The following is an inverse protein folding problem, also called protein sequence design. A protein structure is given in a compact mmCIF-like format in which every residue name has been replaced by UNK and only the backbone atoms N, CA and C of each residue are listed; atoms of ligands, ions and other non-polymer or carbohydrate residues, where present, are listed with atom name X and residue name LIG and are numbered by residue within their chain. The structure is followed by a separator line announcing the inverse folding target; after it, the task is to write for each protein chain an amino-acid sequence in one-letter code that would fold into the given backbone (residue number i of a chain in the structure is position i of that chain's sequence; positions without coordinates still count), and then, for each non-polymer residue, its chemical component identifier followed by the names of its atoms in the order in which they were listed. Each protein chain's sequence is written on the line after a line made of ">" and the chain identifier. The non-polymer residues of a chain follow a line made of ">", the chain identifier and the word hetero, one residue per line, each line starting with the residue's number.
data_IF_224994434646
#
_entry.id   IF_224994434646
#
_cell.length_a   1.000
_cell.length_b   1.000
_cell.length_c   1.000
_cell.angle_alpha   90.00
_cell.angle_beta   90.00
_cell.angle_gamma   90.00
#
_symmetry.space_group_name_H-M   'P 1'
#
loop_
_entity.id
_entity.type
_entity.pdbx_description
1 polymer ?
#
# COMPACT_ATOMS: atom_id res chain seq x y z
N UNK A 1 15.11 36.57 26.03
CA UNK A 1 15.68 35.03 26.19
C UNK A 1 17.25 35.27 25.97
N UNK A 2 17.82 34.60 27.47
CA UNK A 2 19.14 34.62 27.74
C UNK A 2 20.08 33.78 26.76
N UNK A 3 21.15 34.07 26.57
CA UNK A 3 22.18 33.58 25.74
C UNK A 3 22.68 32.74 26.87
N UNK A 4 22.88 31.05 26.32
CA UNK A 4 23.42 30.05 26.91
C UNK A 4 24.81 30.14 26.80
N UNK A 5 25.75 29.50 27.58
CA UNK A 5 27.39 29.59 27.19
C UNK A 5 27.38 28.27 26.32
N UNK A 6 27.81 28.24 25.22
CA UNK A 6 28.26 27.48 24.32
C UNK A 6 28.94 27.67 23.39
N UNK A 7 29.25 26.40 22.36
CA UNK A 7 30.22 26.69 21.24
C UNK A 7 28.93 26.39 19.81
N UNK A 8 29.40 27.24 18.91
CA UNK A 8 28.63 27.48 17.87
C UNK A 8 29.96 27.59 17.08
N UNK A 9 29.04 27.53 15.24
CA UNK A 9 29.87 26.96 14.46
C UNK A 9 30.28 28.65 13.90
N UNK A 10 31.59 28.91 13.00
CA UNK A 10 31.64 30.20 12.98
C UNK A 10 30.79 30.47 11.94
N UNK A 11 31.03 31.80 11.36
CA UNK A 11 29.95 32.30 10.01
C UNK A 11 30.41 31.98 8.80
N UNK A 12 28.95 31.28 8.03
CA UNK A 12 29.01 30.84 7.14
C UNK A 12 29.21 29.25 6.89
N UNK A 13 29.17 28.25 7.90
CA UNK A 13 29.34 26.94 8.49
C UNK A 13 27.88 27.11 9.65
N UNK A 14 27.67 25.57 9.17
CA UNK A 14 26.40 24.97 9.86
C UNK A 14 26.84 23.45 10.98
N UNK A 15 26.13 23.60 11.94
CA UNK A 15 26.38 22.78 12.62
C UNK A 15 26.05 20.98 12.23
N UNK A 16 26.64 20.14 11.70
CA UNK A 16 26.46 18.63 11.19
C UNK A 16 25.53 17.61 11.62
N UNK A 17 25.18 18.49 12.96
CA UNK A 17 24.52 17.43 14.33
C UNK A 17 25.80 16.07 14.86
N UNK A 18 26.62 15.82 14.37
CA UNK A 18 27.32 15.10 14.74
C UNK A 18 28.94 15.82 15.73
N UNK A 19 28.67 17.17 16.20
CA UNK A 19 29.78 18.07 16.64
C UNK A 19 30.64 18.72 15.50
N UNK A 20 30.22 18.20 14.50
CA UNK A 20 31.41 19.47 13.16
C UNK A 20 30.26 20.60 12.64
N UNK A 21 31.15 21.13 11.99
CA UNK A 21 30.85 22.18 11.51
C UNK A 21 30.82 22.10 9.95
N UNK A 22 29.91 22.03 8.77
CA UNK A 22 30.29 22.27 7.51
C UNK A 22 29.35 23.61 6.86
N UNK A 23 30.06 23.54 5.46
CA UNK A 23 29.42 24.32 4.29
C UNK A 23 27.77 23.86 3.97
N UNK A 24 27.02 24.88 3.75
CA UNK A 24 25.43 24.65 3.60
C UNK A 24 25.48 23.31 2.50
N UNK A 25 26.21 23.39 1.60
CA UNK A 25 26.51 22.15 0.58
C UNK A 25 26.90 20.92 1.12
N UNK A 26 27.23 20.72 2.07
CA UNK A 26 27.91 19.70 2.32
C UNK A 26 26.93 19.43 3.79
N UNK A 27 26.05 19.66 3.95
CA UNK A 27 25.12 19.85 5.64
C UNK A 27 23.87 17.98 4.99
N UNK A 28 24.68 17.29 6.16
CA UNK A 28 23.59 15.80 6.03
C UNK A 28 22.26 16.04 6.05
N UNK A 29 21.25 14.71 5.71
CA UNK A 29 20.20 15.05 5.89
C UNK A 29 19.65 13.62 6.97
N UNK A 30 18.69 13.65 7.81
CA UNK A 30 18.10 13.05 8.16
C UNK A 30 16.98 12.37 7.95
N UNK A 31 16.88 10.87 8.16
CA UNK A 31 16.23 9.69 7.73
C UNK A 31 15.65 8.57 8.94
N UNK A 32 14.50 8.58 9.28
CA UNK A 32 14.48 7.56 10.18
C UNK A 32 15.16 7.34 11.65
N UNK A 33 15.92 8.40 11.91
CA UNK A 33 16.92 8.75 12.92
C UNK A 33 18.39 8.54 12.38
N UNK A 34 18.34 7.83 11.46
CA UNK A 34 20.32 7.96 10.61
C UNK A 34 20.49 9.05 9.97
N UNK A 35 21.47 8.90 9.64
CA UNK A 35 21.94 10.42 8.92
C UNK A 35 22.78 10.08 7.81
N UNK A 36 22.53 11.35 6.93
CA UNK A 36 22.97 10.43 5.47
C UNK A 36 24.15 11.88 5.14
N UNK A 37 25.22 11.26 4.73
CA UNK A 37 25.76 12.09 3.72
C UNK A 37 25.51 12.91 2.72
N UNK A 38 25.42 14.41 1.86
CA UNK A 38 25.30 14.84 0.63
C UNK A 38 25.91 13.71 -0.28
N UNK A 39 24.46 13.55 -1.07
CA UNK A 39 24.57 13.00 -2.10
C UNK A 39 23.86 11.40 -2.25
N UNK A 40 23.85 11.50 -0.75
CA UNK A 40 23.52 9.67 -0.49
C UNK A 40 21.79 9.72 -1.10
N UNK A 41 21.61 8.21 -1.49
CA UNK A 41 20.22 8.38 -2.08
C UNK A 41 19.42 7.04 -1.12
N UNK A 42 18.20 7.07 -0.63
CA UNK A 42 17.55 6.39 -0.43
C UNK A 42 16.06 6.00 -1.46
N UNK A 43 15.71 4.63 -0.78
CA UNK A 43 14.53 4.46 -1.87
C UNK A 43 13.24 5.41 -0.51
N UNK A 44 12.04 5.79 -1.00
CA UNK A 44 10.70 6.08 -0.21
C UNK A 44 9.72 5.30 -1.23
N UNK A 45 9.03 4.17 -0.73
CA UNK A 45 8.19 3.29 -1.76
C UNK A 45 8.64 3.45 -2.81
N UNK A 46 8.28 3.89 -3.99
CA UNK A 46 8.43 4.06 -5.41
C UNK A 46 9.33 5.38 -6.36
N UNK A 47 9.52 6.17 -5.24
CA UNK A 47 10.98 7.61 -5.18
C UNK A 47 11.98 7.01 -4.63
N UNK A 48 12.36 8.33 -5.67
CA UNK A 48 14.51 7.56 -5.21
C UNK A 48 14.40 9.69 -4.48
N UNK A 49 14.99 9.25 -3.31
CA UNK A 49 15.75 10.61 -2.76
C UNK A 49 16.90 10.63 -2.49
N UNK A 50 17.26 11.81 -2.95
CA UNK A 50 19.03 12.22 -3.00
C UNK A 50 18.90 13.42 -1.76
N UNK A 51 19.84 13.22 -0.83
CA UNK A 51 20.07 14.35 0.20
C UNK A 51 21.07 15.70 -0.46
N UNK A 52 20.55 16.80 -0.18
CA UNK A 52 21.11 17.74 -1.10
C UNK A 52 20.85 19.17 0.05
N UNK A 53 22.19 19.56 0.46
CA UNK A 53 21.78 20.61 1.47
C UNK A 53 21.26 20.47 2.48
N UNK A 54 21.30 19.55 2.90
CA UNK A 54 20.55 19.27 4.49
C UNK A 54 19.17 18.89 4.20
N UNK A 55 18.68 18.80 2.97
CA UNK A 55 17.35 18.86 2.91
C UNK A 55 17.17 17.35 1.65
N UNK A 56 15.83 16.91 1.99
CA UNK A 56 15.97 15.55 0.59
C UNK A 56 15.30 16.13 -0.70
N UNK A 57 15.65 15.75 -1.69
CA UNK A 57 14.73 15.86 -2.81
C UNK A 57 14.54 14.60 -3.88
N UNK A 58 13.12 14.44 -3.39
CA UNK A 58 12.78 13.24 -4.34
C UNK A 58 12.32 12.99 -5.51
N UNK A 59 12.14 12.18 -6.43
CA UNK A 59 11.11 12.10 -7.67
C UNK A 59 9.64 12.02 -7.16
N UNK A 60 9.05 12.57 -7.77
CA UNK A 60 7.13 12.89 -7.84
C UNK A 60 6.85 11.82 -8.51
N UNK A 61 6.92 10.46 -8.19
CA UNK A 61 6.22 9.49 -8.92
C UNK A 61 5.42 8.64 -8.07
N UNK A 62 3.78 8.61 -8.87
CA UNK A 62 2.80 8.33 -8.36
C UNK A 62 3.03 6.56 -7.85
N UNK A 63 3.08 6.09 -6.57
CA UNK A 63 3.22 4.91 -6.54
C UNK A 63 1.81 4.12 -6.50
N UNK A 64 2.02 2.84 -6.17
CA UNK A 64 0.96 1.79 -5.86
C UNK A 64 0.01 2.78 -5.06
N UNK A 65 -0.96 2.43 -4.95
CA UNK A 65 -1.82 2.51 -3.56
C UNK A 65 -2.30 1.00 -2.94
N UNK A 66 -2.10 0.78 -1.64
CA UNK A 66 -2.05 -0.28 -1.11
C UNK A 66 -3.64 -0.23 -0.08
N UNK A 67 -4.66 -1.05 -0.19
CA UNK A 67 -5.54 -1.37 0.84
C UNK A 67 -5.05 -2.81 1.75
N UNK A 68 -5.31 -3.00 2.50
CA UNK A 68 -5.19 -3.43 4.14
C UNK A 68 -5.93 -4.38 4.74
N UNK A 69 -6.28 -5.80 4.41
CA UNK A 69 -7.80 -6.29 5.15
C UNK A 69 -6.72 -7.24 6.22
N UNK A 70 -6.83 -7.38 7.64
CA UNK A 70 -5.93 -8.24 8.61
C UNK A 70 -7.20 -8.40 9.74
N UNK A 71 -6.42 -9.71 10.15
CA UNK A 71 -7.18 -10.15 11.50
C UNK A 71 -8.89 -10.21 11.72
N UNK A 72 -9.59 -9.61 12.61
CA UNK A 72 -10.67 -9.97 12.71
C UNK A 72 -11.43 -8.17 12.26
N UNK A 73 -11.96 -8.07 10.99
CA UNK A 73 -12.36 -6.74 10.72
C UNK A 73 -11.59 -5.88 10.57
N UNK A 74 -10.27 -5.28 10.84
CA UNK A 74 -9.54 -4.68 10.39
C UNK A 74 -9.04 -3.64 8.96
N UNK A 75 -9.21 -2.81 8.57
CA UNK A 75 -9.02 -2.57 7.66
C UNK A 75 -7.86 -0.92 7.31
N UNK A 76 -7.42 -1.04 6.56
CA UNK A 76 -6.19 0.25 6.21
C UNK A 76 -7.10 0.22 5.06
N UNK A 77 -7.06 1.77 4.43
CA UNK A 77 -7.89 2.49 3.02
C UNK A 77 -6.26 2.29 2.22
N UNK A 78 -6.36 3.14 1.08
CA UNK A 78 -5.60 3.19 0.17
C UNK A 78 -4.74 4.92 0.47
N UNK A 79 -5.86 5.26 0.91
CA UNK A 79 -5.52 6.65 1.73
C UNK A 79 -4.67 7.06 3.34
N UNK A 80 -4.95 5.19 3.79
CA UNK A 80 -4.34 5.34 5.14
C UNK A 80 -4.77 5.07 6.16
N UNK A 81 -6.56 5.22 6.08
CA UNK A 81 -7.35 5.44 7.09
C UNK A 81 -7.43 3.86 7.30
N UNK A 82 -7.30 4.00 9.05
CA UNK A 82 -7.41 2.84 9.80
C UNK A 82 -9.26 2.79 10.06
N UNK A 83 -9.41 1.81 10.56
CA UNK A 83 -10.80 1.49 11.03
C UNK A 83 -11.72 0.07 11.10
N UNK A 84 -12.00 -0.58 11.92
CA UNK A 84 -12.57 -1.49 12.31
C UNK A 84 -14.35 -1.78 11.88
N UNK A 85 -14.75 -2.84 11.10
CA UNK A 85 -15.98 -3.46 10.86
C UNK A 85 -15.93 -4.60 10.78
N UNK A 86 -17.10 -5.28 11.90
CA UNK A 86 -17.67 -7.11 12.17
C UNK A 86 -18.67 -6.75 11.40
N UNK A 87 -18.96 -6.52 9.95
CA UNK A 87 -19.88 -7.40 9.51
C UNK A 87 -20.07 -8.56 8.99
N UNK A 88 -20.73 -9.19 8.99
CA UNK A 88 -21.32 -10.89 8.51
C UNK A 88 -21.99 -11.41 7.55
N UNK A 89 -21.30 -10.58 6.05
CA UNK A 89 -21.53 -10.83 5.11
C UNK A 89 -20.46 -10.43 4.43
N UNK A 90 -21.02 -10.63 2.64
CA UNK A 90 -19.94 -10.19 1.71
C UNK A 90 -19.94 -9.26 1.47
N UNK A 91 -18.95 -8.23 1.49
CA UNK A 91 -18.11 -6.78 0.90
C UNK A 91 -17.57 -6.69 0.36
N UNK A 92 -17.89 -5.13 -0.45
CA UNK A 92 -16.96 -4.88 -1.75
C UNK A 92 -15.87 -4.02 -0.62
N UNK A 93 -14.71 -4.80 -1.08
CA UNK A 93 -13.28 -4.47 -0.36
C UNK A 93 -12.95 -2.76 -1.45
N UNK A 94 -12.62 -3.25 -2.85
CA UNK A 94 -12.46 -2.32 -3.50
C UNK A 94 -13.47 -2.59 -5.01
N UNK A 95 -13.79 -1.70 -6.05
CA UNK A 95 -14.07 -2.00 -7.52
C UNK A 95 -13.90 -0.75 -8.31
N UNK A 96 -13.89 -0.73 -9.32
CA UNK A 96 -14.04 0.29 -10.34
C UNK A 96 -15.45 0.47 -11.26
N UNK A 97 -16.11 -0.05 -10.43
CA UNK A 97 -17.74 0.27 -10.81
C UNK A 97 -18.47 1.01 -9.29
N UNK A 98 -18.15 2.63 -10.25
CA UNK A 98 -19.13 3.76 -9.22
C UNK A 98 -19.87 4.12 -9.54
N UNK A 99 -20.95 3.94 -9.46
CA UNK A 99 -22.63 5.06 -10.11
C UNK A 99 -22.16 4.79 -11.24
N UNK A 100 -23.55 5.64 -11.83
CA UNK A 100 -24.13 5.30 -12.93
C UNK A 100 -22.69 5.88 -14.47
N UNK A 101 -21.78 5.52 -13.71
CA UNK A 101 -20.82 6.54 -15.22
C UNK A 101 -19.62 5.59 -15.44
N UNK A 102 -19.42 4.12 -14.92
CA UNK A 102 -18.92 3.52 -15.01
C UNK A 102 -19.28 1.99 -16.00
N UNK A 103 -19.12 2.88 -17.32
CA UNK A 103 -19.61 1.78 -18.64
C UNK A 103 -19.10 0.51 -18.90
N UNK A 104 -17.59 0.11 -18.19
CA UNK A 104 -16.95 -1.33 -18.45
C UNK A 104 -16.37 -1.32 -16.72
N UNK A 105 -16.83 -2.02 -15.79
CA UNK A 105 -16.16 -2.55 -14.87
C UNK A 105 -15.08 -3.21 -15.20
N UNK A 106 -13.74 -2.93 -14.70
CA UNK A 106 -12.63 -3.98 -14.83
C UNK A 106 -12.01 -4.37 -13.97
N UNK A 107 -12.58 -4.52 -13.03
CA UNK A 107 -12.49 -5.69 -11.72
C UNK A 107 -13.23 -5.26 -10.51
N UNK A 108 -13.65 -6.51 -9.39
CA UNK A 108 -13.97 -6.46 -8.43
C UNK A 108 -13.73 -7.12 -7.46
N UNK A 109 -12.91 -6.54 -6.01
CA UNK A 109 -12.57 -7.38 -5.05
C UNK A 109 -13.89 -7.74 -3.87
N UNK A 110 -14.14 -8.68 -3.23
CA UNK A 110 -15.26 -8.78 -2.51
C UNK A 110 -14.41 -9.49 -1.29
N UNK A 111 -14.61 -8.78 0.00
CA UNK A 111 -14.38 -10.15 1.39
C UNK A 111 -15.79 -10.63 1.70
N UNK A 112 -15.72 -12.11 1.65
CA UNK A 112 -16.62 -12.99 2.76
C UNK A 112 -16.68 -12.93 4.27
N UNK A 113 -16.71 -12.19 5.11
CA UNK A 113 -16.49 -11.96 6.40
C UNK A 113 -17.82 -12.80 7.28
N UNK A 114 -17.35 -14.00 7.71
CA UNK A 114 -18.21 -14.97 8.68
C UNK A 114 -18.05 -14.58 9.88
N UNK A 115 -19.06 -15.01 10.87
CA UNK A 115 -18.45 -14.84 12.40
C UNK A 115 -17.89 -15.83 12.45
N UNK A 116 -16.45 -15.81 13.33
CA UNK A 116 -15.35 -16.91 13.93
C UNK A 116 -15.01 -16.94 15.22
N UNK A 117 -15.58 -17.79 16.09
CA UNK A 117 -15.65 -17.36 17.74
C UNK A 117 -16.66 -17.39 17.72
N UNK A 118 -16.69 -17.20 19.38
CA UNK A 118 -18.60 -16.90 20.20
C UNK A 118 -18.08 -15.95 20.71
N UNK A 119 -17.81 -14.46 20.50
CA UNK A 119 -18.09 -13.10 20.77
C UNK A 119 -18.50 -12.20 20.02
N UNK A 120 -18.94 -12.80 18.73
CA UNK A 120 -19.41 -12.13 17.51
C UNK A 120 -18.70 -11.54 16.29
N UNK A 121 -17.62 -11.39 16.87
CA UNK A 121 -16.21 -11.02 15.37
C UNK A 121 -16.89 -11.57 14.66
N UNK A 122 -15.93 -10.95 13.55
CA UNK A 122 -15.61 -11.62 12.23
C UNK A 122 -14.59 -12.19 11.32
N UNK A 123 -13.95 -12.44 10.54
CA UNK A 123 -13.07 -12.25 10.11
C UNK A 123 -13.09 -13.17 8.56
N UNK A 124 -12.24 -12.66 7.39
CA UNK A 124 -12.44 -12.58 6.37
C UNK A 124 -11.93 -14.45 6.05
N UNK A 125 -12.82 -15.13 5.17
CA UNK A 125 -12.71 -16.30 5.16
C UNK A 125 -12.60 -16.66 4.07
N UNK A 126 -13.23 -15.82 2.82
CA UNK A 126 -12.56 -16.09 1.37
C UNK A 126 -12.49 -14.72 0.35
N UNK A 127 -11.79 -14.42 -0.28
CA UNK A 127 -11.45 -13.78 -0.86
C UNK A 127 -12.02 -14.13 -2.08
N UNK A 128 -12.97 -13.20 -2.85
CA UNK A 128 -13.27 -13.24 -4.50
C UNK A 128 -12.95 -11.89 -5.34
N UNK A 129 -11.90 -12.12 -6.11
CA UNK A 129 -11.12 -11.19 -6.96
C UNK A 129 -12.27 -11.77 -8.61
N UNK A 130 -12.60 -10.40 -8.90
CA UNK A 130 -13.55 -10.24 -10.34
C UNK A 130 -12.68 -9.87 -10.91
N UNK A 131 -12.02 -10.13 -12.21
CA UNK A 131 -11.42 -9.60 -13.34
C UNK A 131 -11.90 -9.74 -14.72
N UNK A 132 -13.09 -8.97 -14.93
CA UNK A 132 -13.76 -8.65 -16.21
C UNK A 132 -14.54 -10.22 -16.08
N UNK A 133 -14.24 -11.23 -17.04
CA UNK A 133 -14.87 -12.36 -16.93
C UNK A 133 -14.54 -13.30 -16.28
N UNK A 134 -13.40 -13.47 -15.46
CA UNK A 134 -12.69 -14.05 -14.89
C UNK A 134 -12.82 -13.60 -13.06
N UNK A 135 -13.81 -14.94 -12.56
CA UNK A 135 -13.65 -15.02 -10.99
C UNK A 135 -12.33 -16.14 -10.22
N UNK A 136 -11.41 -15.19 -9.56
CA UNK A 136 -10.79 -16.22 -8.87
C UNK A 136 -11.60 -16.19 -7.14
N UNK A 137 -11.37 -17.26 -6.85
CA UNK A 137 -12.11 -17.66 -5.53
C UNK A 137 -10.43 -18.40 -4.61
N UNK A 138 -10.84 -17.52 -3.45
CA UNK A 138 -9.34 -17.61 -2.56
C UNK A 138 -9.91 -17.99 -1.30
N UNK A 139 -9.94 -19.21 -1.21
CA UNK A 139 -10.80 -19.89 -0.06
C UNK A 139 -9.92 -21.50 0.50
N UNK A 140 -9.94 -21.79 1.73
CA UNK A 140 -8.68 -22.90 1.90
C UNK A 140 -7.71 -23.23 1.92
N UNK A 141 -6.57 -22.19 2.21
CA UNK A 141 -5.20 -22.14 1.66
C UNK A 141 -4.97 -22.19 -0.11
N UNK A 142 -6.07 -22.47 -1.01
CA UNK A 142 -5.97 -22.87 -2.08
C UNK A 142 -6.91 -21.31 -2.92
N UNK A 143 -6.70 -21.31 -4.36
CA UNK A 143 -7.52 -20.63 -5.32
C UNK A 143 -8.21 -21.20 -6.49
N UNK A 144 -9.51 -21.12 -6.54
CA UNK A 144 -10.27 -21.56 -7.54
C UNK A 144 -10.72 -20.66 -8.98
N UNK A 145 -10.24 -20.76 -10.47
CA UNK A 145 -11.22 -20.04 -11.29
C UNK A 145 -12.20 -20.58 -11.68
N UNK A 146 -12.94 -19.46 -11.80
CA UNK A 146 -14.30 -19.75 -12.45
C UNK A 146 -14.91 -18.46 -13.39
N UNK A 147 -15.37 -19.27 -14.55
CA UNK A 147 -15.45 -18.56 -15.64
C UNK A 147 -16.77 -18.23 -15.68
N UNK A 148 -17.33 -16.85 -16.19
CA UNK A 148 -17.94 -16.11 -16.13
C UNK A 148 -18.72 -15.79 -17.39
N UNK A 149 -20.04 -15.46 -17.61
CA UNK A 149 -20.79 -15.66 -19.14
C UNK A 149 -20.52 -14.41 -19.70
N UNK A 150 -20.32 -13.04 -18.60
CA UNK A 150 -20.39 -11.47 -18.78
C UNK A 150 -18.59 -10.91 -18.45
N UNK A 151 -18.16 -9.98 -19.28
CA UNK A 151 -16.91 -9.08 -19.05
C UNK A 151 -15.74 -9.24 -19.74
N UNK A 152 -15.29 -8.33 -20.01
CA UNK A 152 -13.77 -8.34 -20.78
C UNK A 152 -12.62 -9.44 -20.69
N UNK A 153 -11.81 -9.37 -21.62
CA UNK A 153 -10.46 -10.85 -21.07
C UNK A 153 -9.27 -9.91 -20.08
N UNK A 154 -9.24 -10.23 -19.11
CA UNK A 154 -8.01 -9.82 -18.52
C UNK A 154 -7.11 -10.82 -18.00
N UNK A 155 -5.87 -10.77 -18.49
CA UNK A 155 -5.16 -11.83 -18.31
C UNK A 155 -4.26 -11.41 -16.79
N UNK A 156 -4.35 -12.27 -16.33
CA UNK A 156 -3.68 -12.58 -14.94
C UNK A 156 -2.61 -13.27 -14.81
N UNK A 157 -1.59 -13.44 -13.90
CA UNK A 157 -0.77 -14.17 -13.31
C UNK A 157 -0.43 -14.66 -11.52
N UNK A 158 -0.21 -16.08 -11.45
CA UNK A 158 0.06 -16.11 -10.07
C UNK A 158 1.49 -17.08 -9.91
N UNK A 159 1.67 -16.47 -8.70
CA UNK A 159 2.92 -16.74 -8.01
C UNK A 159 3.08 -16.71 -6.26
N UNK A 160 3.72 -18.03 -5.68
CA UNK A 160 4.19 -18.25 -4.35
C UNK A 160 5.02 -17.17 -3.75
N UNK A 161 4.83 -16.70 -3.25
CA UNK A 161 6.33 -15.67 -2.47
C UNK A 161 6.24 -16.28 -1.15
N UNK A 162 7.21 -16.82 -0.79
CA UNK A 162 7.07 -17.81 0.75
C UNK A 162 5.74 -18.37 1.24
N UNK A 163 5.36 -17.54 1.86
CA UNK A 163 3.85 -17.86 2.75
C UNK A 163 2.99 -17.24 2.23
N UNK A 164 2.88 -16.30 0.91
CA UNK A 164 1.98 -15.47 0.43
C UNK A 164 1.65 -16.41 -1.23
N UNK A 165 0.41 -16.28 -1.63
CA UNK A 165 -0.10 -16.21 -2.63
C UNK A 165 -0.54 -14.85 -3.51
N UNK A 166 0.57 -14.50 -4.51
CA UNK A 166 0.78 -13.41 -5.26
C UNK A 166 -0.28 -13.40 -6.51
N UNK A 167 -1.10 -12.87 -6.71
CA UNK A 167 -1.93 -12.72 -8.25
C UNK A 167 -1.78 -11.08 -8.76
N UNK A 168 -1.56 -11.01 -9.68
CA UNK A 168 -1.13 -9.91 -10.17
C UNK A 168 -1.57 -9.67 -11.69
N UNK A 169 -2.46 -8.84 -12.45
CA UNK A 169 -3.01 -8.78 -13.15
C UNK A 169 -2.73 -7.50 -14.40
N UNK A 170 -2.65 -7.81 -15.67
CA UNK A 170 -2.22 -7.26 -16.74
C UNK A 170 -3.19 -5.25 -16.86
N UNK A 171 -4.19 -5.53 -15.90
CA UNK A 171 -4.96 -4.18 -15.76
C UNK A 171 -4.20 -3.41 -14.16
N UNK A 172 -3.36 -4.23 -13.84
CA UNK A 172 -2.62 -2.88 -12.73
C UNK A 172 -3.60 -3.30 -11.78
N UNK A 173 -3.97 -4.20 -11.22
CA UNK A 173 -4.58 -4.75 -9.71
C UNK A 173 -4.24 -6.00 -9.38
N UNK A 174 -3.46 -5.78 -8.40
CA UNK A 174 -2.93 -6.96 -7.95
C UNK A 174 -3.24 -7.42 -6.56
N UNK A 175 -3.12 -8.89 -6.10
CA UNK A 175 -3.22 -9.54 -4.77
C UNK A 175 -2.54 -10.15 -3.92
N UNK A 176 -2.24 -9.82 -2.61
CA UNK A 176 -1.11 -10.48 -1.80
C UNK A 176 -2.34 -11.12 -0.93
N UNK A 177 -2.10 -12.26 -0.52
CA UNK A 177 -2.84 -12.88 0.50
C UNK A 177 -2.21 -14.25 1.36
N UNK A 178 -2.06 -13.83 2.53
CA UNK A 178 -1.60 -14.88 3.79
C UNK A 178 -2.05 -16.68 3.17
N UNK A 179 -2.81 -16.40 2.66
CA UNK A 179 -3.74 -17.74 3.24
C UNK A 179 -4.28 -17.89 4.13
N UNK A 180 -4.46 -17.06 4.64
CA UNK A 180 -5.37 -16.75 6.21
C UNK A 180 -6.46 -15.95 5.79
N UNK A 181 -6.30 -14.75 6.93
CA UNK A 181 -7.13 -13.36 6.72
C UNK A 181 -6.63 -12.09 6.57
N UNK A 182 -4.86 -12.14 5.77
CA UNK A 182 -4.53 -10.74 5.52
C UNK A 182 -4.23 -10.74 4.29
N UNK A 183 -5.04 -9.71 3.67
CA UNK A 183 -5.46 -9.25 2.27
C UNK A 183 -4.00 -8.19 1.94
N UNK A 184 -3.28 -8.01 0.68
CA UNK A 184 -2.85 -6.61 0.88
C UNK A 184 -3.46 -6.53 -0.64
N UNK A 185 -4.42 -5.16 -1.16
CA UNK A 185 -4.53 -5.00 -2.55
C UNK A 185 -3.81 -3.42 -2.79
N UNK A 186 -3.42 -3.87 -4.09
CA UNK A 186 -2.15 -2.50 -4.51
C UNK A 186 -3.01 -2.91 -6.13
N UNK A 187 -2.81 -1.24 -6.12
CA UNK A 187 -3.70 -0.81 -7.40
C UNK A 187 -2.42 0.37 -7.81
N UNK A 188 -2.39 0.15 -9.55
CA UNK A 188 -1.04 1.38 -10.20
C UNK A 188 -2.37 2.34 -9.86
N UNK A 189 -1.67 3.65 -10.10
CA UNK A 189 -1.92 5.06 -9.58
C UNK A 189 -2.99 5.50 -11.13
N UNK A 190 -3.12 4.58 -11.95
CA UNK A 190 -4.38 4.67 -12.90
C UNK A 190 -5.94 4.85 -12.28
N UNK A 191 -5.87 4.08 -11.17
CA UNK A 191 -6.68 3.63 -10.58
C UNK A 191 -6.84 4.97 -9.55
N UNK A 192 -6.66 6.20 -9.35
CA UNK A 192 -6.42 7.29 -7.94
C UNK A 192 -7.87 7.76 -8.23
N UNK A 193 -8.73 8.05 -7.81
CA UNK A 193 -10.32 8.79 -7.55
C UNK A 193 -11.13 7.82 -8.90
N UNK A 194 -11.09 6.69 -8.99
CA UNK A 194 -11.81 5.51 -9.77
C UNK A 194 -12.42 4.53 -9.08
N UNK A 195 -11.91 4.41 -7.73
CA UNK A 195 -12.31 3.12 -6.79
C UNK A 195 -12.68 3.64 -5.93
N UNK A 196 -14.19 2.56 -6.03
CA UNK A 196 -15.01 2.52 -4.26
C UNK A 196 -14.31 0.79 -3.81
#
# INVERSE_FOLDING_TARGET
>A
TECVSGCVCPEGLYDDGKGGCVEQKDCPCTHNNEWYSTGAKIKVDCNTCTCQKGAWSCTENVCYGTCTIYGSGHYITFDGKFYDFDGSCEYVATQDFCGDKSPSSSFSIITENVPCGTTGVTCSKAIKMFLGKTELKLENKEYKEIQRDIGGDVHYWNRTVGLYLVIEASNGVMLIWDKKTTVFIKLTPNYKVRTC
#
